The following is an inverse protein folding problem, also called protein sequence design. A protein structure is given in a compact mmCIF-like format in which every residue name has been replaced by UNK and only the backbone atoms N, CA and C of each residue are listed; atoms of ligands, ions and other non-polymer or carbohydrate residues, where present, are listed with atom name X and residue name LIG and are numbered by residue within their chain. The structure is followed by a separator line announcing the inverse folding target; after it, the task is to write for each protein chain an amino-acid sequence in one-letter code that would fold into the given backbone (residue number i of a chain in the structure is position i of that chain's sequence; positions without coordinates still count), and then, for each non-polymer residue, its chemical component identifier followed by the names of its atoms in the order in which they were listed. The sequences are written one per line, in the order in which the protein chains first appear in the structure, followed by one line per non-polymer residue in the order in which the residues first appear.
data_IF_824056058283
#
_entry.id   IF_824056058283
#
_cell.length_a   1.000
_cell.length_b   1.000
_cell.length_c   1.000
_cell.angle_alpha   90.00
_cell.angle_beta   90.00
_cell.angle_gamma   90.00
#
_symmetry.space_group_name_H-M   'P 1'
#
loop_
_entity.id
_entity.type
_entity.pdbx_description
1 polymer ?
#
# COMPACT_ATOMS: atom_id res chain seq x y z
N UNK A 1 37.20 -23.13 -55.57
CA UNK A 1 35.82 -22.85 -56.40
C UNK A 1 34.37 -23.95 -56.53
N UNK A 2 33.49 -23.27 -56.01
CA UNK A 2 31.81 -23.84 -56.43
C UNK A 2 32.25 -24.90 -55.72
N UNK A 3 31.05 -24.52 -54.44
CA UNK A 3 30.01 -25.35 -53.87
C UNK A 3 28.88 -25.87 -54.75
N UNK A 4 28.60 -26.99 -54.69
CA UNK A 4 27.18 -27.38 -55.53
C UNK A 4 25.88 -27.23 -54.87
N UNK A 5 25.17 -26.27 -55.32
CA UNK A 5 23.68 -25.93 -55.08
C UNK A 5 22.77 -27.17 -55.07
N UNK A 6 22.63 -27.81 -54.16
CA UNK A 6 21.44 -28.56 -54.22
C UNK A 6 19.91 -28.22 -54.57
N UNK A 7 19.41 -28.37 -55.48
CA UNK A 7 18.15 -28.02 -55.57
C UNK A 7 17.58 -28.37 -54.39
N UNK A 8 16.40 -27.67 -53.97
CA UNK A 8 15.09 -27.65 -52.99
C UNK A 8 14.42 -27.62 -54.23
N UNK A 9 14.34 -28.70 -54.63
CA UNK A 9 12.97 -29.61 -55.35
C UNK A 9 11.62 -28.90 -54.97
N UNK A 10 10.93 -27.63 -54.74
CA UNK A 10 9.59 -27.72 -54.25
C UNK A 10 8.84 -28.28 -55.05
N UNK A 11 7.97 -29.43 -53.94
CA UNK A 11 6.64 -29.84 -55.05
C UNK A 11 5.71 -29.09 -54.77
N UNK A 12 5.83 -28.31 -56.18
CA UNK A 12 4.15 -27.39 -56.17
C UNK A 12 3.34 -28.68 -56.42
N UNK A 13 2.10 -28.54 -55.96
CA UNK A 13 0.58 -29.36 -56.36
C UNK A 13 0.15 -28.88 -57.57
N UNK A 14 0.42 -29.48 -58.80
CA UNK A 14 -0.29 -28.77 -60.11
C UNK A 14 -1.78 -29.07 -59.94
N UNK A 15 -2.20 -27.57 -60.33
CA UNK A 15 -3.31 -27.24 -59.71
C UNK A 15 -4.70 -27.86 -61.11
N UNK A 16 -4.88 -29.51 -60.96
CA UNK A 16 -6.01 -29.51 -61.83
C UNK A 16 -6.97 -29.10 -61.56
N UNK A 17 -7.66 -28.56 -62.18
CA UNK A 17 -9.26 -27.59 -62.26
C UNK A 17 -10.08 -28.59 -61.45
N UNK A 18 -10.49 -28.66 -60.17
CA UNK A 18 -12.04 -29.04 -60.15
C UNK A 18 -12.74 -28.25 -58.72
N UNK A 19 -13.60 -27.29 -58.99
CA UNK A 19 -14.18 -26.49 -57.67
C UNK A 19 -14.71 -27.68 -56.54
N UNK A 20 -14.45 -27.12 -55.67
CA UNK A 20 -15.06 -27.94 -54.36
C UNK A 20 -14.64 -26.86 -53.27
N UNK A 21 -15.65 -25.44 -53.13
CA UNK A 21 -16.30 -24.97 -52.27
C UNK A 21 -16.94 -25.91 -51.00
N UNK A 22 -16.39 -26.42 -50.46
CA UNK A 22 -16.59 -27.17 -49.58
C UNK A 22 -16.24 -27.88 -48.05
N UNK A 23 -15.81 -26.83 -47.30
CA UNK A 23 -15.71 -27.02 -45.48
C UNK A 23 -14.77 -27.76 -44.86
N UNK A 24 -14.67 -27.48 -43.96
CA UNK A 24 -14.40 -28.01 -42.63
C UNK A 24 -12.85 -28.05 -41.86
N UNK A 25 -12.39 -26.92 -41.23
CA UNK A 25 -11.61 -27.10 -40.37
C UNK A 25 -11.56 -28.38 -39.49
N UNK A 26 -10.62 -29.18 -39.81
CA UNK A 26 -10.60 -30.22 -39.19
C UNK A 26 -10.72 -30.62 -37.54
N UNK A 27 -11.98 -31.13 -37.19
CA UNK A 27 -12.26 -31.56 -36.41
C UNK A 27 -11.56 -32.74 -35.54
N UNK A 28 -10.51 -32.34 -34.63
CA UNK A 28 -10.53 -33.00 -33.56
C UNK A 28 -8.82 -32.38 -32.89
N UNK A 29 -9.31 -31.29 -32.37
CA UNK A 29 -8.10 -30.29 -31.66
C UNK A 29 -8.47 -30.89 -30.08
N UNK A 30 -7.34 -31.93 -30.05
CA UNK A 30 -7.47 -32.38 -28.62
C UNK A 30 -6.85 -31.63 -27.69
N UNK A 31 -7.38 -31.15 -26.40
CA UNK A 31 -6.67 -30.16 -25.39
C UNK A 31 -5.59 -30.49 -24.77
N UNK A 32 -4.61 -29.71 -25.15
CA UNK A 32 -3.17 -30.34 -25.18
C UNK A 32 -2.77 -30.07 -23.76
N UNK A 33 -3.03 -29.49 -22.78
CA UNK A 33 -2.82 -28.69 -21.28
C UNK A 33 -3.61 -29.12 -20.50
N UNK A 34 -4.50 -30.44 -20.51
CA UNK A 34 -5.17 -31.05 -18.92
C UNK A 34 -3.95 -31.24 -17.68
N UNK A 35 -2.92 -31.34 -18.23
CA UNK A 35 -1.79 -32.04 -17.25
C UNK A 35 -1.48 -30.37 -16.30
N UNK A 36 -1.20 -29.16 -17.54
CA UNK A 36 -0.56 -28.05 -16.86
C UNK A 36 -2.05 -27.58 -15.83
N UNK A 37 -3.28 -27.84 -16.54
CA UNK A 37 -4.39 -27.34 -16.05
C UNK A 37 -4.38 -27.66 -14.17
N UNK A 38 -4.35 -28.80 -14.15
CA UNK A 38 -4.34 -29.62 -12.96
C UNK A 38 -3.03 -28.91 -12.33
N UNK A 39 -1.75 -29.13 -12.43
CA UNK A 39 -1.02 -27.88 -11.59
C UNK A 39 -1.68 -26.79 -11.37
N UNK A 40 -1.95 -26.16 -12.32
CA UNK A 40 -2.22 -24.62 -11.65
C UNK A 40 -3.88 -24.48 -10.87
N UNK A 41 -4.43 -25.30 -10.94
CA UNK A 41 -4.93 -25.36 -10.14
C UNK A 41 -4.68 -25.88 -8.46
N UNK A 42 -3.88 -26.68 -8.96
CA UNK A 42 -3.39 -27.27 -7.38
C UNK A 42 -2.65 -26.31 -6.70
N UNK A 43 -1.82 -25.04 -7.46
CA UNK A 43 -1.37 -24.27 -7.05
C UNK A 43 -2.38 -22.66 -6.45
N UNK A 44 -3.27 -23.03 -6.96
CA UNK A 44 -4.98 -21.86 -6.65
C UNK A 44 -5.26 -22.45 -5.31
N UNK A 45 -5.10 -23.60 -5.18
CA UNK A 45 -5.98 -24.45 -4.27
C UNK A 45 -4.69 -24.37 -2.96
N UNK A 46 -3.11 -24.20 -2.39
CA UNK A 46 -2.32 -24.19 -2.40
C UNK A 46 -2.72 -22.85 -1.44
N UNK A 47 -2.71 -21.79 -2.35
CA UNK A 47 -2.47 -20.31 -2.08
C UNK A 47 -3.49 -19.90 -1.47
N UNK A 48 -5.09 -20.33 -1.82
CA UNK A 48 -6.57 -20.30 -0.81
C UNK A 48 -6.34 -20.94 0.24
N UNK A 49 -5.67 -21.91 0.77
CA UNK A 49 -5.79 -22.59 1.86
C UNK A 49 -4.72 -22.06 2.97
N UNK A 50 -3.16 -21.78 2.41
CA UNK A 50 -2.24 -21.11 3.20
C UNK A 50 -2.37 -19.74 3.45
N UNK A 51 -3.77 -18.79 2.44
CA UNK A 51 -3.64 -17.71 2.69
C UNK A 51 -5.14 -17.48 3.74
N UNK A 52 -5.95 -18.76 3.92
CA UNK A 52 -7.04 -18.86 5.03
C UNK A 52 -6.83 -19.24 6.26
N UNK A 53 -5.10 -19.85 6.11
CA UNK A 53 -4.56 -20.22 7.43
C UNK A 53 -4.58 -18.49 8.30
N UNK A 54 -3.47 -17.94 7.08
CA UNK A 54 -3.34 -16.97 7.77
C UNK A 54 -4.08 -15.79 7.91
N UNK A 55 -5.34 -15.74 7.64
CA UNK A 55 -6.28 -14.82 7.87
C UNK A 55 -6.82 -15.68 9.48
N UNK A 56 -7.37 -16.87 9.12
CA UNK A 56 -8.24 -17.35 9.87
C UNK A 56 -7.12 -17.45 11.59
N UNK A 57 -5.95 -17.30 11.75
CA UNK A 57 -5.28 -17.74 12.61
C UNK A 57 -4.54 -16.60 12.99
N UNK A 58 -4.20 -15.64 12.46
CA UNK A 58 -3.42 -13.98 12.33
C UNK A 58 -4.52 -12.80 12.33
N UNK A 59 -4.30 -12.00 13.30
CA UNK A 59 -4.88 -10.55 12.54
C UNK A 59 -4.10 -9.58 11.65
N UNK A 60 -4.46 -9.63 10.39
CA UNK A 60 -3.87 -8.69 9.18
C UNK A 60 -3.97 -7.10 9.79
N UNK A 61 -4.55 -6.65 10.89
CA UNK A 61 -4.24 -5.09 10.94
C UNK A 61 -3.24 -5.31 11.26
N UNK A 62 -2.36 -5.92 11.75
CA UNK A 62 -1.23 -5.76 12.49
C UNK A 62 -0.07 -5.29 11.76
N UNK A 63 -0.63 -5.75 10.43
CA UNK A 63 0.15 -5.04 8.66
C UNK A 63 0.25 -3.58 8.57
N UNK A 64 -1.25 -2.47 8.53
CA UNK A 64 -0.90 -1.22 8.86
C UNK A 64 -0.93 -0.99 9.75
N UNK A 65 -1.89 -1.00 10.94
CA UNK A 65 -1.56 -0.50 12.16
C UNK A 65 -0.23 -0.41 12.95
N UNK A 66 -0.68 0.66 13.97
CA UNK A 66 0.58 0.57 15.22
C UNK A 66 0.46 -0.74 16.06
N UNK A 67 1.23 -0.41 17.48
CA UNK A 67 1.14 -1.81 18.70
C UNK A 67 0.83 -0.68 19.85
N UNK A 68 0.20 -0.81 20.52
CA UNK A 68 0.59 -0.17 21.97
C UNK A 68 1.56 -0.59 22.79
N UNK A 69 1.55 -0.01 24.09
CA UNK A 69 2.56 -0.76 25.06
C UNK A 69 2.10 -2.09 25.75
N UNK A 70 0.90 -2.47 25.57
CA UNK A 70 0.39 -3.63 25.79
C UNK A 70 0.42 -4.70 24.50
N UNK A 71 1.14 -4.33 23.50
CA UNK A 71 0.86 -5.35 22.61
C UNK A 71 -0.69 -5.45 22.01
N UNK A 72 -1.41 -4.65 21.86
CA UNK A 72 -2.91 -4.50 21.14
C UNK A 72 -2.63 -3.60 19.65
N UNK A 73 -3.55 -4.02 18.88
CA UNK A 73 -3.41 -3.50 17.69
C UNK A 73 -4.53 -2.11 17.61
N UNK A 74 -3.90 -0.86 17.18
CA UNK A 74 -4.54 0.77 17.22
C UNK A 74 -5.48 0.30 16.29
N UNK A 75 -6.61 0.75 16.56
CA UNK A 75 -8.63 0.16 15.97
C UNK A 75 -8.92 -1.34 16.12
N UNK A 76 -8.20 -2.01 17.33
CA UNK A 76 -8.74 -3.28 17.40
C UNK A 76 -9.61 -3.11 18.51
N UNK A 77 -11.36 -3.88 17.65
CA UNK A 77 -12.24 -4.07 18.17
C UNK A 77 -12.29 -4.50 19.35
N UNK A 78 -11.33 -5.77 19.99
CA UNK A 78 -11.51 -6.88 21.18
C UNK A 78 -10.75 -5.96 22.23
N UNK A 79 -9.59 -4.96 22.20
CA UNK A 79 -9.44 -4.23 22.64
C UNK A 79 -9.88 -3.06 23.76
N UNK A 80 -11.03 -2.89 22.73
CA UNK A 80 -11.75 -1.56 23.05
C UNK A 80 -11.08 -0.32 22.40
N UNK A 81 -10.35 -0.45 21.61
CA UNK A 81 -9.47 0.69 20.53
C UNK A 81 -10.05 0.78 19.41
N UNK A 82 -11.39 0.92 19.35
CA UNK A 82 -11.69 0.74 17.65
C UNK A 82 -11.58 2.09 17.12
N UNK A 83 -11.66 2.98 17.93
CA UNK A 83 -11.88 4.84 17.55
C UNK A 83 -9.99 5.30 17.72
N UNK A 84 -9.82 4.41 18.67
CA UNK A 84 -7.87 4.83 18.71
C UNK A 84 -6.92 4.25 17.80
N UNK A 85 -7.41 5.08 16.55
CA UNK A 85 -6.44 4.20 15.60
C UNK A 85 -5.01 4.66 14.99
N UNK A 86 -4.27 5.69 15.61
CA UNK A 86 -3.09 6.13 15.55
C UNK A 86 -2.09 6.16 16.72
N UNK A 87 -0.86 5.51 16.05
CA UNK A 87 0.32 5.33 17.30
C UNK A 87 0.70 6.42 17.24
N UNK A 88 0.74 6.72 18.48
CA UNK A 88 1.69 7.44 19.72
C UNK A 88 2.90 7.19 20.20
N UNK A 89 4.17 7.95 20.13
CA UNK A 89 5.18 7.49 21.21
C UNK A 89 5.47 8.55 22.33
N UNK A 90 5.31 8.16 23.24
CA UNK A 90 4.93 8.90 24.73
C UNK A 90 6.70 9.66 25.30
N UNK A 91 7.87 8.77 25.03
CA UNK A 91 8.84 8.89 25.73
C UNK A 91 9.85 9.45 24.75
N UNK A 92 10.45 10.67 24.81
CA UNK A 92 11.05 11.51 23.47
C UNK A 92 12.35 10.66 23.80
N UNK A 93 13.09 10.52 24.84
CA UNK A 93 14.29 9.74 25.51
C UNK A 93 14.47 8.42 24.93
N UNK A 94 13.46 7.81 24.91
CA UNK A 94 13.76 6.46 24.54
C UNK A 94 13.46 6.07 23.03
N UNK A 95 13.12 7.09 22.51
CA UNK A 95 13.08 7.40 20.48
C UNK A 95 14.66 8.02 20.54
N UNK A 96 14.98 9.03 21.30
CA UNK A 96 16.35 9.39 20.45
C UNK A 96 17.44 8.47 21.08
N UNK A 97 17.44 7.84 22.23
CA UNK A 97 18.42 6.85 22.43
C UNK A 97 18.09 5.83 21.22
N UNK A 98 17.18 5.35 20.60
CA UNK A 98 17.50 4.00 19.90
C UNK A 98 18.00 4.73 18.18
N UNK A 99 18.30 6.47 18.02
CA UNK A 99 18.84 6.87 17.00
C UNK A 99 20.72 6.28 17.14
N UNK A 100 20.98 6.40 18.64
CA UNK A 100 22.07 6.32 18.84
C UNK A 100 23.10 5.28 18.24
N UNK A 101 24.10 4.96 17.41
CA UNK A 101 24.90 4.08 16.83
C UNK A 101 24.89 3.10 17.93
N UNK A 102 25.29 3.29 18.50
CA UNK A 102 26.03 2.31 19.70
C UNK A 102 24.90 2.06 20.94
N UNK A 103 24.04 2.42 20.84
CA UNK A 103 22.75 2.09 21.64
C UNK A 103 22.43 0.27 21.28
N UNK A 104 21.70 -0.50 22.25
CA UNK A 104 20.62 -1.87 22.50
C UNK A 104 19.41 -1.38 21.90
N UNK A 105 19.10 -0.02 22.23
CA UNK A 105 17.70 -0.03 22.57
C UNK A 105 17.35 0.56 20.91
N UNK A 106 15.93 -0.60 20.55
CA UNK A 106 15.33 -0.66 19.37
C UNK A 106 14.06 0.11 19.89
N UNK A 107 13.69 0.68 18.54
CA UNK A 107 12.87 1.28 17.86
C UNK A 107 11.20 0.85 18.40
N UNK A 108 11.17 -0.49 18.38
CA UNK A 108 10.10 -1.07 18.41
C UNK A 108 9.89 -1.52 19.94
N UNK A 109 10.66 -0.93 20.28
CA UNK A 109 10.39 -1.13 22.00
C UNK A 109 10.19 -0.19 22.63
N UNK A 110 10.19 1.06 21.50
CA UNK A 110 9.83 2.16 22.51
C UNK A 110 8.66 1.98 22.91
N UNK A 111 7.90 2.93 24.17
CA UNK A 111 6.55 3.10 24.53
C UNK A 111 5.94 3.52 23.33
N UNK A 112 4.81 2.89 23.48
CA UNK A 112 4.26 3.36 22.57
C UNK A 112 2.67 3.29 23.08
N UNK A 113 1.58 4.37 22.53
CA UNK A 113 -0.22 4.69 22.60
C UNK A 113 -0.51 4.87 21.55
N UNK A 114 -2.15 4.06 21.49
CA UNK A 114 -3.06 4.78 20.59
C UNK A 114 -3.87 5.40 20.97
N UNK A 115 -4.38 6.49 19.95
CA UNK A 115 -4.94 7.93 20.14
C UNK A 115 -5.89 8.32 18.63
N UNK A 116 -6.66 8.74 19.30
CA UNK A 116 -7.83 9.28 18.32
C UNK A 116 -7.23 10.65 17.10
N UNK A 117 -6.03 11.62 17.86
CA UNK A 117 -5.59 12.58 17.39
C UNK A 117 -3.92 12.96 17.57
N UNK A 118 -3.39 13.65 16.88
CA UNK A 118 -1.59 13.27 17.26
C UNK A 118 -1.65 14.53 17.97
N UNK A 119 -1.35 14.65 19.14
CA UNK A 119 -0.84 15.39 20.40
C UNK A 119 -0.02 16.49 19.71
N UNK A 120 -0.45 17.48 20.30
CA UNK A 120 0.47 19.44 19.53
C UNK A 120 0.42 19.94 21.02
N UNK A 121 1.75 20.26 21.00
CA UNK A 121 2.32 21.28 22.37
C UNK A 121 1.30 22.41 22.66
N UNK A 122 1.20 22.55 23.69
CA UNK A 122 0.01 24.13 23.78
C UNK A 122 0.80 25.12 23.87
N UNK A 123 0.24 26.69 23.61
CA UNK A 123 1.36 27.91 23.48
C UNK A 123 1.61 28.37 24.95
N UNK A 124 1.11 28.06 25.71
CA UNK A 124 0.80 29.06 27.12
C UNK A 124 0.49 27.67 27.81
N UNK A 125 1.14 26.59 28.00
CA UNK A 125 0.59 25.47 28.99
C UNK A 125 1.32 24.36 28.61
N UNK A 126 1.24 23.45 29.70
CA UNK A 126 2.21 21.89 29.08
C UNK A 126 1.32 20.66 29.16
N UNK A 127 1.28 20.38 28.06
CA UNK A 127 0.12 19.03 27.37
C UNK A 127 0.49 17.98 27.93
N UNK A 128 -0.03 16.86 28.28
CA UNK A 128 0.37 15.62 28.85
C UNK A 128 -0.72 14.67 28.11
N UNK A 129 -0.01 13.41 28.16
CA UNK A 129 -0.52 12.38 27.33
C UNK A 129 -0.09 11.06 28.64
N UNK A 130 -1.32 10.76 28.54
CA UNK A 130 -1.03 9.89 30.32
C UNK A 130 -1.24 8.14 29.55
N UNK A 131 -0.93 7.16 30.12
CA UNK A 131 -1.46 5.63 29.50
C UNK A 131 -2.64 5.62 29.73
N UNK A 132 -3.61 4.75 29.77
CA UNK A 132 -4.42 3.78 29.36
C UNK A 132 -5.03 3.77 31.18
N UNK A 133 -6.56 4.27 31.52
CA UNK A 133 -6.89 4.88 32.75
C UNK A 133 -6.82 3.11 33.47
N UNK A 134 -5.88 2.03 33.09
CA UNK A 134 -6.09 1.38 34.32
C UNK A 134 -5.27 1.01 35.61
N UNK A 135 -6.20 -0.17 36.65
CA UNK A 135 -5.37 0.27 37.48
C UNK A 135 -6.03 0.75 38.76
N UNK A 136 -5.67 1.64 39.47
CA UNK A 136 -5.56 2.67 41.01
C UNK A 136 -6.67 3.86 40.40
N UNK A 137 -6.52 4.10 38.90
CA UNK A 137 -6.78 5.49 37.93
C UNK A 137 -8.81 5.34 37.73
N UNK A 138 -9.38 5.19 38.61
CA UNK A 138 -11.14 5.23 38.41
C UNK A 138 -11.68 5.73 37.26
N UNK A 139 -10.83 5.75 35.61
CA UNK A 139 -11.69 6.55 34.66
C UNK A 139 -11.75 5.70 33.72
N UNK A 140 -13.13 6.43 33.55
CA UNK A 140 -13.55 5.17 31.94
C UNK A 140 -12.82 5.67 30.56
N UNK A 141 -12.70 4.85 29.68
CA UNK A 141 -11.76 4.70 28.68
C UNK A 141 -12.21 6.10 27.93
N UNK A 142 -13.78 6.13 27.91
CA UNK A 142 -13.91 7.43 27.00
C UNK A 142 -13.99 8.91 27.87
N UNK A 143 -14.30 9.12 29.22
CA UNK A 143 -13.92 10.03 29.89
C UNK A 143 -12.59 10.28 29.65
N UNK A 144 -11.71 9.38 29.66
CA UNK A 144 -9.73 10.00 29.77
C UNK A 144 -9.87 10.13 27.63
N UNK A 145 -10.51 9.96 26.78
CA UNK A 145 -10.69 10.28 25.24
C UNK A 145 -11.05 12.17 25.49
N UNK A 146 -12.20 11.93 26.46
CA UNK A 146 -13.38 13.55 26.62
C UNK A 146 -12.01 14.43 27.12
N UNK A 147 -11.09 14.06 28.22
CA UNK A 147 -10.03 14.73 28.41
C UNK A 147 -8.62 15.22 27.93
N UNK A 148 -9.04 14.52 26.66
CA UNK A 148 -7.49 14.63 25.34
C UNK A 148 -6.30 13.52 26.24
N UNK A 149 -6.81 12.90 26.80
CA UNK A 149 -5.75 11.90 27.31
C UNK A 149 -5.21 12.64 28.12
N UNK A 150 -5.40 13.50 29.10
CA UNK A 150 -4.86 13.87 30.35
C UNK A 150 -5.52 14.23 31.31
N UNK A 151 -4.86 13.04 32.71
CA UNK A 151 -5.37 13.03 33.93
C UNK A 151 -3.95 13.66 34.85
N UNK A 152 -3.24 14.54 34.50
CA UNK A 152 -1.72 14.71 35.47
C UNK A 152 -1.80 15.13 36.69
N UNK A 153 -3.39 16.22 36.85
CA UNK A 153 -4.09 16.46 38.22
C UNK A 153 -4.16 15.52 38.87
N UNK A 154 -4.58 14.50 38.72
CA UNK A 154 -5.83 13.60 39.52
C UNK A 154 -4.22 12.90 40.00
N UNK A 155 -3.27 12.78 39.46
CA UNK A 155 -2.11 11.98 40.11
C UNK A 155 -1.57 11.94 41.59
N UNK A 156 -1.57 11.06 41.98
CA UNK A 156 -0.50 10.94 43.32
C UNK A 156 0.78 11.91 43.17
N UNK A 157 1.19 12.03 44.68
CA UNK A 157 2.88 12.27 44.16
C UNK A 157 3.59 11.48 44.21
N UNK A 158 3.71 10.63 44.37
CA UNK A 158 4.42 9.40 43.98
C UNK A 158 4.48 9.10 42.52
N UNK A 159 3.54 8.66 41.79
CA UNK A 159 3.24 8.84 40.43
C UNK A 159 3.68 9.77 39.32
N UNK A 160 3.52 11.12 40.00
CA UNK A 160 4.17 12.56 39.77
C UNK A 160 5.42 12.70 39.55
N UNK A 161 6.11 11.94 40.29
CA UNK A 161 7.37 11.71 40.57
C UNK A 161 8.33 10.73 39.35
N UNK A 162 7.77 9.57 38.86
CA UNK A 162 7.81 8.86 37.71
C UNK A 162 7.57 9.32 36.77
N UNK A 163 6.33 10.30 36.76
CA UNK A 163 6.50 10.94 35.73
C UNK A 163 6.95 11.91 35.11
N UNK A 164 7.61 12.45 36.29
CA UNK A 164 9.16 13.64 36.08
C UNK A 164 9.64 12.69 35.90
N UNK A 165 10.50 11.21 35.88
CA UNK A 165 11.48 10.75 35.11
C UNK A 165 10.96 9.96 33.75
N UNK A 166 9.94 10.38 33.19
CA UNK A 166 9.49 9.69 31.87
C UNK A 166 9.62 8.47 32.19
N UNK A 167 9.23 7.47 33.58
CA UNK A 167 8.90 6.14 33.78
C UNK A 167 7.35 6.09 33.46
N UNK A 168 6.40 6.92 33.49
CA UNK A 168 4.99 7.20 33.35
C UNK A 168 4.23 7.44 34.56
N UNK A 169 3.16 7.54 34.69
CA UNK A 169 1.85 7.14 33.98
C UNK A 169 1.40 8.08 32.70
N UNK A 170 2.27 9.28 32.97
CA UNK A 170 1.88 10.84 31.88
C UNK A 170 3.24 11.19 31.68
N UNK A 171 2.83 11.55 30.38
CA UNK A 171 4.11 12.44 29.46
C UNK A 171 4.46 13.43 28.93
N UNK A 172 4.63 14.35 29.04
CA UNK A 172 5.16 15.65 28.35
C UNK A 172 4.95 15.82 26.93
N UNK A 173 3.68 16.26 26.39
CA UNK A 173 4.00 16.61 25.13
C UNK A 173 4.79 17.60 24.28
N UNK A 174 6.26 18.24 24.20
CA UNK A 174 6.94 18.75 24.01
C UNK A 174 7.46 18.71 22.83
N UNK A 175 7.38 17.53 21.73
CA UNK A 175 7.32 17.85 20.12
C UNK A 175 6.13 17.48 19.68
N UNK A 176 6.11 18.49 18.67
CA UNK A 176 4.75 18.75 17.74
C UNK A 176 4.24 17.61 16.83
N UNK A 177 3.29 16.79 16.85
CA UNK A 177 3.88 15.22 15.87
C UNK A 177 2.54 15.54 15.00
N UNK A 178 2.83 14.79 13.58
CA UNK A 178 1.18 14.38 12.84
C UNK A 178 1.39 13.27 12.44
N UNK A 179 0.14 13.34 12.02
CA UNK A 179 -1.00 11.70 11.20
C UNK A 179 0.12 11.20 10.00
N UNK A 180 0.78 10.84 10.48
CA UNK A 180 1.74 10.27 8.77
C UNK A 180 1.54 8.41 8.88
N UNK A 181 0.40 8.17 7.81
CA UNK A 181 -0.11 6.80 8.34
C UNK A 181 -0.29 6.21 9.21
N UNK A 182 -1.11 6.71 9.78
CA UNK A 182 -1.73 5.63 11.05
C UNK A 182 -0.84 5.45 12.60
N UNK A 183 0.23 6.38 12.41
CA UNK A 183 1.27 6.81 13.17
C UNK A 183 1.56 8.29 13.72
N UNK A 184 1.81 8.95 14.62
CA UNK A 184 2.06 10.19 15.30
C UNK A 184 3.21 10.45 15.06
N UNK A 185 4.13 10.59 13.87
CA UNK A 185 5.47 10.98 13.55
C UNK A 185 5.93 12.89 14.50
N UNK A 186 6.95 12.53 15.31
CA UNK A 186 7.15 13.71 16.12
C UNK A 186 8.27 14.61 15.14
N UNK A 187 8.15 15.69 15.03
CA UNK A 187 9.02 16.80 14.69
C UNK A 187 10.09 17.15 15.61
N UNK A 188 10.99 16.96 14.92
CA UNK A 188 12.62 17.33 15.54
C UNK A 188 12.91 18.79 16.24
N UNK A 189 11.59 19.40 16.41
CA UNK A 189 11.69 20.66 17.08
C UNK A 189 10.95 20.74 18.52
N UNK A 190 11.43 20.74 19.95
CA UNK A 190 10.48 21.32 21.21
C UNK A 190 10.15 22.67 20.61
N UNK A 191 9.30 22.59 21.57
CA UNK A 191 8.15 23.97 21.58
C UNK A 191 8.92 24.63 23.05
N UNK A 192 8.99 25.50 22.76
CA UNK A 192 9.91 26.17 23.82
C UNK A 192 9.47 26.40 25.21
N UNK A 193 7.90 26.97 25.06
CA UNK A 193 6.99 27.05 25.97
C UNK A 193 7.19 25.77 26.68
N UNK A 194 6.35 24.54 26.31
CA UNK A 194 5.86 23.26 26.84
C UNK A 194 7.52 22.94 27.74
N UNK A 195 9.06 22.85 27.18
CA UNK A 195 9.88 22.68 27.32
C UNK A 195 10.43 23.47 28.54
N UNK A 196 10.14 24.95 29.01
CA UNK A 196 10.40 25.53 29.64
C UNK A 196 9.69 25.18 31.23
N UNK A 197 8.55 25.02 30.78
CA UNK A 197 7.32 24.87 32.07
C UNK A 197 7.74 23.01 32.06
N UNK A 198 8.25 22.10 31.35
CA UNK A 198 8.72 20.78 32.08
C UNK A 198 10.07 21.04 32.84
N UNK A 199 11.03 21.92 32.53
CA UNK A 199 11.72 22.24 33.24
C UNK A 199 11.89 22.83 34.53
N UNK A 200 11.11 23.78 34.61
CA UNK A 200 10.72 24.51 35.95
C UNK A 200 9.77 23.55 36.58
N UNK A 201 9.29 21.77 36.48
CA UNK A 201 8.57 21.13 37.23
C UNK A 201 9.65 20.04 37.58
N UNK A 202 10.90 20.70 37.55
CA UNK A 202 11.82 19.46 37.58
C UNK A 202 12.36 17.88 37.18
N UNK A 203 11.31 18.27 35.78
CA UNK A 203 11.60 16.94 34.51
C UNK A 203 13.28 16.84 34.38
N UNK A 204 12.98 15.54 33.99
CA UNK A 204 14.19 15.18 33.64
C UNK A 204 14.96 15.72 32.49
N UNK A 205 16.01 15.96 32.13
CA UNK A 205 16.61 16.14 30.68
C UNK A 205 16.38 15.89 29.37
N UNK A 206 15.43 16.47 28.31
CA UNK A 206 15.30 15.55 26.84
C UNK A 206 16.20 16.11 26.08
N UNK A 207 16.37 15.03 25.28
CA UNK A 207 17.65 15.67 24.32
C UNK A 207 17.12 16.04 22.97
N UNK A 208 17.33 17.27 22.70
CA UNK A 208 16.72 18.11 21.62
C UNK A 208 17.25 17.41 20.38
N UNK A 209 17.73 16.58 20.24
CA UNK A 209 18.99 16.70 18.79
C UNK A 209 18.47 16.39 17.33
N UNK A 210 18.73 16.43 16.36
CA UNK A 210 18.15 15.87 15.23
C UNK A 210 17.97 14.44 14.86
N UNK A 211 18.45 13.66 15.77
CA UNK A 211 18.64 12.39 15.98
C UNK A 211 17.22 11.76 16.14
N UNK A 212 16.31 12.12 16.48
CA UNK A 212 14.90 11.54 16.83
C UNK A 212 14.80 11.63 15.75
N UNK A 213 14.60 12.94 14.50
CA UNK A 213 14.01 12.41 13.38
C UNK A 213 14.56 11.40 12.50
N UNK A 214 15.53 11.04 12.10
CA UNK A 214 16.25 10.39 12.01
C UNK A 214 16.28 9.03 12.19
N UNK A 215 15.94 8.40 13.16
CA UNK A 215 15.70 7.40 13.68
C UNK A 215 14.39 6.73 13.48
N UNK A 216 13.18 7.93 13.42
CA UNK A 216 11.95 7.68 13.19
C UNK A 216 12.05 7.81 11.27
N UNK A 217 12.50 8.43 10.75
CA UNK A 217 12.77 8.06 9.37
C UNK A 217 13.47 6.57 9.07
N UNK A 218 14.56 6.38 9.63
CA UNK A 218 15.34 4.77 9.45
C UNK A 218 14.26 4.05 9.63
N UNK A 219 13.63 3.95 10.52
CA UNK A 219 12.72 2.64 11.14
C UNK A 219 11.38 3.02 10.08
N UNK A 220 10.54 4.29 9.78
CA UNK A 220 9.54 4.07 8.54
C UNK A 220 10.37 3.97 7.66
N UNK A 221 11.62 4.12 6.83
CA UNK A 221 11.92 3.53 5.57
C UNK A 221 12.40 2.08 5.75
N UNK A 222 12.64 1.74 6.94
CA UNK A 222 13.38 0.00 6.83
C UNK A 222 12.23 -0.77 5.46
N UNK A 223 12.78 -1.96 5.31
CA UNK A 223 12.37 -2.83 3.70
C UNK A 223 10.60 -2.54 4.85
N UNK A 224 10.18 -3.38 6.18
CA UNK A 224 9.24 -3.28 7.03
C UNK A 224 7.83 -2.47 6.28
N UNK A 225 8.44 -1.00 6.81
CA UNK A 225 7.40 -0.15 6.42
C UNK A 225 7.16 0.59 5.32
N UNK A 226 7.98 0.32 4.17
CA UNK A 226 7.73 0.45 2.91
C UNK A 226 6.62 -0.40 2.59
N UNK A 227 6.39 -1.74 2.87
CA UNK A 227 5.72 -2.66 2.50
C UNK A 227 4.62 -2.24 3.67
N UNK A 228 4.40 -1.88 4.64
CA UNK A 228 2.98 -1.37 5.06
C UNK A 228 2.73 -0.27 4.53
N UNK A 229 3.61 0.67 3.73
CA UNK A 229 2.48 1.44 3.10
C UNK A 229 1.74 0.99 1.93
N UNK A 230 2.62 0.04 1.21
CA UNK A 230 1.79 -0.30 0.16
C UNK A 230 0.70 -1.54 0.58
N UNK A 231 0.61 -2.15 1.47
CA UNK A 231 -0.20 -2.88 2.36
C UNK A 231 -1.44 -2.04 2.58
N UNK A 232 -1.03 -0.65 3.07
CA UNK A 232 -2.32 0.57 3.82
C UNK A 232 -3.09 1.19 2.14
N UNK A 233 -2.13 0.74 0.84
CA UNK A 233 -2.73 1.54 -0.20
C UNK A 233 -3.73 0.45 -0.88
N UNK A 234 -3.20 -0.86 -0.48
CA UNK A 234 -3.83 -2.18 -1.43
C UNK A 234 -5.14 -2.18 -0.50
N UNK A 235 -5.06 -2.03 1.13
CA UNK A 235 -6.72 -2.16 1.72
C UNK A 235 -7.38 -1.53 1.19
N UNK A 236 -6.79 0.04 0.55
CA UNK A 236 -7.81 1.08 0.50
C UNK A 236 -8.66 0.78 -1.07
N UNK A 237 -7.56 0.25 -1.97
CA UNK A 237 -7.53 -0.06 -3.78
C UNK A 237 -8.27 -1.15 -3.97
N UNK A 238 -8.31 -1.85 -3.23
CA UNK A 238 -9.38 -3.86 -3.75
C UNK A 238 -9.98 -3.45 -4.32
N UNK A 239 -11.31 -2.06 -3.99
CA UNK A 239 -12.21 -2.91 -4.71
C UNK A 239 -11.78 -2.43 -6.40
N UNK A 240 -11.51 -1.48 -6.37
CA UNK A 240 -10.73 -0.40 -7.71
C UNK A 240 -9.85 -2.09 -8.61
N UNK A 241 -9.25 -2.78 -7.79
CA UNK A 241 -7.93 -3.48 -8.04
C UNK A 241 -8.81 -5.13 -8.80
N UNK A 242 -10.02 -5.34 -7.95
CA UNK A 242 -10.68 -6.53 -8.82
C UNK A 242 -11.85 -6.10 -9.60
N UNK A 243 -12.07 -4.53 -9.56
CA UNK A 243 -12.95 -4.26 -10.66
C UNK A 243 -12.25 -3.94 -12.25
N UNK A 244 -11.11 -3.35 -11.90
CA UNK A 244 -10.49 -2.50 -13.18
C UNK A 244 -9.64 -3.48 -13.46
N UNK A 245 -8.77 -4.52 -12.22
CA UNK A 245 -7.80 -5.35 -12.82
C UNK A 245 -8.19 -6.64 -13.24
N UNK A 246 -9.29 -7.24 -12.44
CA UNK A 246 -9.70 -8.46 -12.54
C UNK A 246 -11.30 -8.63 -13.54
N UNK A 247 -12.45 -7.92 -13.16
CA UNK A 247 -13.48 -8.33 -14.14
C UNK A 247 -13.28 -7.71 -15.37
N UNK A 248 -12.95 -6.25 -15.27
CA UNK A 248 -13.16 -5.50 -16.72
C UNK A 248 -12.07 -6.47 -17.72
N UNK A 249 -10.93 -6.32 -17.32
CA UNK A 249 -10.11 -7.20 -18.38
C UNK A 249 -10.52 -8.51 -18.68
N UNK A 250 -11.11 -9.31 -17.74
CA UNK A 250 -11.59 -10.61 -18.45
C UNK A 250 -12.88 -10.39 -18.67
N UNK A 251 -13.93 -9.63 -19.21
CA UNK A 251 -14.79 -8.83 -19.70
C UNK A 251 -14.78 -8.80 -21.20
N UNK A 252 -13.27 -7.62 -21.40
CA UNK A 252 -13.05 -7.17 -22.49
C UNK A 252 -12.53 -8.31 -23.15
N UNK A 253 -11.82 -9.11 -22.50
CA UNK A 253 -10.91 -10.64 -23.49
C UNK A 253 -12.02 -11.35 -23.92
N UNK A 254 -12.96 -11.83 -23.02
CA UNK A 254 -14.43 -12.52 -23.50
C UNK A 254 -14.57 -12.20 -24.77
N UNK A 255 -15.11 -10.95 -24.74
CA UNK A 255 -15.64 -9.93 -25.78
C UNK A 255 -14.94 -10.00 -27.22
N UNK A 256 -13.71 -9.66 -26.97
CA UNK A 256 -12.72 -9.47 -28.05
C UNK A 256 -12.77 -11.16 -28.45
N UNK A 257 -12.25 -12.36 -27.93
CA UNK A 257 -12.68 -13.79 -28.19
C UNK A 257 -13.91 -13.59 -28.98
N UNK A 258 -14.94 -13.57 -28.80
CA UNK A 258 -16.58 -13.39 -28.94
C UNK A 258 -16.51 -12.54 -30.73
N UNK A 259 -15.68 -11.35 -30.68
CA UNK A 259 -15.62 -10.62 -31.79
C UNK A 259 -15.04 -11.57 -32.88
N UNK A 260 -13.80 -12.04 -32.45
CA UNK A 260 -13.04 -12.94 -33.47
C UNK A 260 -13.80 -14.01 -33.98
N UNK A 261 -14.42 -14.93 -33.04
CA UNK A 261 -15.24 -16.40 -33.54
C UNK A 261 -16.43 -15.45 -34.37
N UNK A 262 -16.86 -14.18 -34.37
CA UNK A 262 -18.34 -13.81 -35.25
C UNK A 262 -17.82 -12.85 -36.71
N UNK A 263 -16.84 -12.37 -36.58
CA UNK A 263 -16.71 -11.32 -37.26
C UNK A 263 -15.12 -11.54 -38.00
N UNK A 264 -14.65 -12.45 -37.57
CA UNK A 264 -13.01 -13.48 -38.65
C UNK A 264 -13.42 -13.40 -40.13
N UNK A 265 -14.56 -13.37 -40.58
CA UNK A 265 -14.95 -13.29 -41.70
C UNK A 265 -14.90 -12.09 -42.57
N UNK A 266 -15.53 -10.93 -41.50
CA UNK A 266 -16.29 -9.98 -42.09
C UNK A 266 -14.93 -8.74 -41.68
N UNK A 267 -14.30 -8.68 -41.30
CA UNK A 267 -12.98 -8.13 -40.62
C UNK A 267 -11.95 -8.04 -41.63
N UNK A 268 -11.24 -8.88 -42.66
CA UNK A 268 -10.44 -8.60 -43.42
C UNK A 268 -11.24 -7.48 -44.85
N UNK A 269 -12.61 -8.65 -45.10
CA UNK A 269 -13.04 -7.30 -46.32
C UNK A 269 -12.80 -6.27 -45.75
N UNK A 270 -13.73 -5.50 -44.57
CA UNK A 270 -13.36 -3.86 -44.45
C UNK A 270 -12.15 -3.29 -44.51
N UNK A 271 -10.90 -3.95 -43.81
CA UNK A 271 -9.63 -3.56 -43.68
C UNK A 271 -9.19 -2.95 -45.30
N UNK A 272 -9.62 -4.48 -46.25
CA UNK A 272 -9.12 -4.12 -47.74
C UNK A 272 -10.31 -3.38 -48.10
N UNK A 273 -10.86 -3.01 -47.98
CA UNK A 273 -12.19 -1.99 -48.62
C UNK A 273 -11.45 -0.55 -47.75
N UNK A 274 -11.20 -0.15 -46.78
CA UNK A 274 -10.76 0.96 -46.48
C UNK A 274 -9.47 1.34 -46.65
N UNK A 275 -8.73 -0.03 -46.79
CA UNK A 275 -7.57 0.28 -47.42
C UNK A 275 -7.03 0.88 -49.01
N UNK A 276 -8.20 0.15 -49.81
CA UNK A 276 -8.39 0.38 -51.26
C UNK A 276 -9.36 2.26 -51.07
N UNK A 277 -9.58 2.48 -50.75
CA UNK A 277 -10.30 3.83 -50.39
C UNK A 277 -9.31 4.92 -50.15
N UNK A 278 -8.46 4.61 -49.05
CA UNK A 278 -7.45 5.24 -48.70
C UNK A 278 -6.33 5.71 -50.06
N UNK A 279 -5.76 4.66 -50.46
CA UNK A 279 -5.13 4.30 -51.19
C UNK A 279 -5.90 5.52 -52.59
N UNK A 280 -7.04 5.12 -53.26
CA UNK A 280 -7.45 6.30 -54.05
C UNK A 280 -7.66 7.58 -53.95
N UNK A 281 -7.68 7.83 -52.32
CA UNK A 281 -7.68 9.82 -51.76
C UNK A 281 -6.37 9.75 -51.48
N UNK A 282 -5.47 8.98 -51.24
CA UNK A 282 -4.33 9.94 -51.41
C UNK A 282 -3.78 9.69 -52.98
N UNK A 283 -3.95 9.03 -53.99
CA UNK A 283 -3.32 9.43 -55.50
C UNK A 283 -4.36 10.04 -56.08
N UNK A 284 -5.75 10.41 -56.02
CA UNK A 284 -6.44 11.70 -56.48
C UNK A 284 -6.27 12.96 -55.57
N UNK A 285 -5.51 13.03 -53.89
CA UNK A 285 -5.10 13.90 -54.05
C UNK A 285 -3.82 14.60 -54.70
N UNK A 286 -2.76 13.85 -54.77
CA UNK A 286 -1.67 14.02 -55.95
C UNK A 286 -1.35 14.46 -56.78
N UNK A 287 -2.87 14.02 -57.49
CA UNK A 287 -2.76 14.35 -58.97
C UNK A 287 -3.80 15.44 -58.97
N UNK A 288 -4.38 15.70 -58.35
CA UNK A 288 -4.63 17.27 -57.72
C UNK A 288 -3.73 18.45 -57.97
N UNK A 289 -2.82 17.87 -56.97
CA UNK A 289 -1.51 18.66 -56.26
C UNK A 289 -0.43 19.00 -57.51
N UNK A 290 -0.44 17.74 -58.29
CA UNK A 290 0.16 17.92 -59.49
C UNK A 290 -0.17 18.34 -60.37
N UNK A 291 -1.34 18.94 -61.16
CA UNK A 291 -2.22 19.30 -61.67
C UNK A 291 -2.08 20.74 -61.22
N UNK A 292 -1.79 21.11 -60.12
CA UNK A 292 -2.22 22.81 -59.83
C UNK A 292 -0.61 23.18 -59.99
N UNK A 293 0.62 22.52 -60.00
CA UNK A 293 2.05 22.75 -60.54
C UNK A 293 1.97 22.83 -62.03
N UNK A 294 1.61 22.03 -62.98
CA UNK A 294 1.59 22.35 -64.29
C UNK A 294 0.67 23.78 -64.71
N UNK A 295 0.13 24.22 -64.04
CA UNK A 295 -0.89 25.70 -64.30
C UNK A 295 -0.41 26.75 -64.11
N UNK A 296 0.80 26.55 -63.49
CA UNK A 296 1.57 28.23 -62.90
C UNK A 296 3.23 28.08 -63.76
#
# INVERSE_FOLDING_TARGET
MRVPLAAVIGRYPSSDGTTQMGGIIRHNRKCRDIAVLVFFIGFWVAMIVNSSFGFNQGNPSRLTYGLDYKGNVCGDKHAGLRELELKYWLNPNQIHQSGLKDSQFKLANARSICLLDCPIPSEDSLNWVCDYPDGDIHLSTDDWIDRNYDYFEFLTPEMRNSTLQLQGPCYPVIFPSVNVYWSCQLIPRASNVSLKHWQQMGGVSINENIVIDKSIHKYINSRYAVLKRYMADIGKAWPVLIVCGGILPLFLSVIWLLMIRHFVSAMPWITVVLFNILIVSVTMFCYLKVNWMDRK
#
